data_IF_386175532401
#
_entry.id   IF_386175532401
#
_cell.length_a   1.000
_cell.length_b   1.000
_cell.length_c   1.000
_cell.angle_alpha   90.00
_cell.angle_beta   90.00
_cell.angle_gamma   90.00
#
_symmetry.space_group_name_H-M   'P 1'
#
loop_
_entity.id
_entity.type
_entity.pdbx_description
1 polymer ?
#
# COMPACT_ATOMS: atom_id res chain seq x y z
N UNK A 1 14.55 31.17 -18.88
CA UNK A 1 16.01 30.35 -18.89
C UNK A 1 16.42 30.17 -17.65
N UNK A 2 15.95 30.52 -16.50
CA UNK A 2 17.38 30.48 -15.17
C UNK A 2 16.08 29.60 -14.38
N UNK A 3 16.75 28.39 -13.64
CA UNK A 3 18.25 28.28 -12.99
C UNK A 3 18.86 27.00 -12.54
N UNK A 4 19.56 26.10 -13.04
CA UNK A 4 20.42 25.27 -12.15
C UNK A 4 21.31 25.23 -11.19
N UNK A 5 20.68 26.68 -10.66
CA UNK A 5 21.68 26.36 -9.43
C UNK A 5 21.27 26.39 -7.96
N UNK A 6 19.85 26.04 -7.69
CA UNK A 6 19.07 25.34 -6.53
C UNK A 6 19.66 23.36 -6.25
N UNK A 7 19.99 23.23 -7.25
CA UNK A 7 19.93 21.78 -7.10
C UNK A 7 21.63 21.93 -6.17
N UNK A 8 22.53 22.32 -6.50
CA UNK A 8 24.17 22.75 -6.06
C UNK A 8 23.74 23.03 -4.58
N UNK A 9 22.50 23.89 -4.28
CA UNK A 9 23.02 24.34 -2.61
C UNK A 9 22.47 23.14 -1.93
N UNK A 10 21.81 22.77 -2.28
CA UNK A 10 20.92 21.38 -1.67
C UNK A 10 22.13 20.28 -1.29
N UNK A 11 22.83 20.24 -2.46
CA UNK A 11 23.54 18.85 -2.11
C UNK A 11 24.70 19.59 -1.21
N UNK A 12 25.09 20.69 -1.28
CA UNK A 12 26.41 21.00 -0.62
C UNK A 12 26.21 21.23 1.36
N UNK A 13 24.72 21.69 1.17
CA UNK A 13 24.46 21.99 2.31
C UNK A 13 24.75 20.69 3.26
N UNK A 14 24.25 19.57 2.58
CA UNK A 14 24.06 17.93 2.92
C UNK A 14 25.74 17.32 3.75
N UNK A 15 26.12 17.92 2.35
CA UNK A 15 27.68 17.47 2.39
C UNK A 15 28.56 18.59 3.78
N UNK A 16 28.23 19.50 4.01
CA UNK A 16 28.59 20.44 4.88
C UNK A 16 28.12 19.93 6.51
N UNK A 17 27.04 19.81 6.40
CA UNK A 17 26.34 18.93 7.50
C UNK A 17 26.50 18.11 8.48
N UNK A 18 27.16 16.87 7.10
CA UNK A 18 27.89 15.71 7.24
C UNK A 18 29.25 15.88 7.42
N UNK A 19 29.96 16.56 6.98
CA UNK A 19 31.48 17.23 7.49
C UNK A 19 31.22 17.83 8.71
N UNK A 20 30.73 18.40 9.31
CA UNK A 20 30.65 19.44 10.21
C UNK A 20 30.44 18.73 11.41
N UNK A 21 29.52 17.51 11.62
CA UNK A 21 29.28 16.39 12.52
C UNK A 21 30.23 15.26 12.96
N UNK A 22 31.49 15.35 11.55
CA UNK A 22 32.83 14.45 11.97
C UNK A 22 33.81 15.01 12.67
N UNK A 23 33.70 16.14 12.66
CA UNK A 23 34.81 17.16 13.06
C UNK A 23 34.81 17.36 15.10
N UNK A 24 33.62 16.71 15.64
CA UNK A 24 34.20 16.97 17.03
C UNK A 24 33.36 14.99 17.87
N UNK A 25 34.87 14.71 18.49
CA UNK A 25 34.67 13.02 18.91
C UNK A 25 34.79 11.69 17.79
N UNK A 26 35.72 10.83 18.40
CA UNK A 26 35.98 10.03 17.78
C UNK A 26 34.47 8.87 17.53
N UNK A 27 33.73 9.37 17.13
CA UNK A 27 32.33 7.67 17.25
C UNK A 27 32.54 6.78 15.92
N UNK A 28 32.88 5.76 16.51
CA UNK A 28 33.04 4.34 15.95
C UNK A 28 32.04 4.56 14.46
N UNK A 29 32.42 4.37 13.04
CA UNK A 29 31.40 4.51 12.22
C UNK A 29 30.36 3.83 12.44
N UNK A 30 28.66 4.37 11.74
CA UNK A 30 27.59 3.87 12.14
C UNK A 30 27.05 2.58 11.89
N UNK A 31 26.52 1.74 12.48
CA UNK A 31 26.37 0.40 12.28
C UNK A 31 25.83 -0.08 11.02
N UNK A 32 26.21 -1.32 10.54
CA UNK A 32 25.79 -1.26 9.37
C UNK A 32 24.13 -1.53 9.32
N UNK A 33 23.56 -1.53 10.20
CA UNK A 33 21.98 -1.36 9.79
C UNK A 33 21.20 0.04 10.19
N UNK A 34 22.18 0.85 10.74
CA UNK A 34 21.99 2.24 10.54
C UNK A 34 21.84 2.85 9.17
N UNK A 35 22.95 3.05 8.44
CA UNK A 35 23.05 3.10 6.98
C UNK A 35 22.04 2.65 6.03
N UNK A 36 21.83 1.19 6.56
CA UNK A 36 20.71 0.38 5.92
C UNK A 36 19.18 1.16 6.49
N UNK A 37 18.97 1.67 7.66
CA UNK A 37 17.87 2.54 7.92
C UNK A 37 17.74 4.00 7.19
N UNK A 38 18.94 4.79 7.46
CA UNK A 38 19.27 5.87 6.30
C UNK A 38 18.98 5.60 4.75
N UNK A 39 19.81 4.65 5.06
CA UNK A 39 18.99 4.31 3.02
C UNK A 39 17.61 4.34 2.69
N UNK A 40 17.61 3.27 3.25
CA UNK A 40 15.88 2.93 3.27
C UNK A 40 14.89 4.22 3.36
N UNK A 41 15.16 5.17 4.47
CA UNK A 41 14.36 6.44 4.55
C UNK A 41 14.87 7.46 3.89
N UNK A 42 15.66 7.60 2.95
CA UNK A 42 16.04 8.42 2.13
C UNK A 42 15.29 7.98 0.41
N UNK A 43 15.45 6.90 0.60
CA UNK A 43 14.86 6.15 -0.54
C UNK A 43 12.69 6.28 -0.37
N UNK A 44 12.83 6.40 0.60
CA UNK A 44 10.95 5.78 0.54
C UNK A 44 10.45 7.54 0.90
N UNK A 45 10.94 8.62 0.99
CA UNK A 45 11.04 10.17 1.02
C UNK A 45 11.07 10.61 -0.17
N UNK A 46 12.20 9.96 -1.53
CA UNK A 46 12.26 10.51 -2.59
C UNK A 46 10.63 9.51 -3.30
N UNK A 47 10.44 8.24 -2.54
CA UNK A 47 9.30 7.54 -3.65
C UNK A 47 8.00 8.32 -3.13
N UNK A 48 8.05 9.03 -1.90
CA UNK A 48 6.66 9.76 -1.36
C UNK A 48 6.47 10.65 -2.30
N UNK A 49 8.00 11.65 -2.51
CA UNK A 49 7.53 12.96 -3.12
C UNK A 49 6.72 12.79 -4.84
N UNK A 50 7.82 11.73 -5.51
CA UNK A 50 7.89 11.05 -6.07
C UNK A 50 6.15 11.12 -6.55
N UNK A 51 5.58 10.35 -5.95
CA UNK A 51 4.05 9.89 -6.29
C UNK A 51 3.09 11.03 -5.91
N UNK A 52 3.75 11.82 -4.76
CA UNK A 52 2.78 12.99 -4.56
C UNK A 52 2.60 14.11 -5.59
N UNK A 53 3.77 13.99 -6.01
CA UNK A 53 3.98 15.16 -7.10
C UNK A 53 3.33 14.59 -8.79
N UNK A 54 3.49 13.11 -8.68
CA UNK A 54 2.29 12.84 -9.60
C UNK A 54 0.98 12.38 -10.14
N UNK A 55 0.41 12.22 -8.32
CA UNK A 55 -1.06 12.57 -7.64
C UNK A 55 -1.32 14.09 -8.66
N UNK A 56 -0.32 15.16 -7.96
CA UNK A 56 -0.62 16.70 -8.17
C UNK A 56 -1.43 16.84 -9.16
N UNK A 57 -0.40 16.24 -10.26
CA UNK A 57 -0.38 16.52 -12.08
C UNK A 57 -1.74 15.75 -12.49
N UNK A 58 -1.74 14.46 -12.14
CA UNK A 58 -2.85 13.83 -12.42
C UNK A 58 -4.03 14.75 -11.79
N UNK A 59 -4.30 15.47 -11.20
CA UNK A 59 -5.23 16.16 -10.54
C UNK A 59 -5.43 16.87 -11.41
N UNK A 60 -4.57 17.69 -11.75
CA UNK A 60 -4.47 19.12 -12.42
C UNK A 60 -5.21 18.60 -13.45
N UNK A 61 -5.27 17.54 -14.14
CA UNK A 61 -5.47 17.16 -15.57
C UNK A 61 -7.04 16.89 -15.63
N UNK A 62 -7.68 16.76 -14.74
CA UNK A 62 -8.84 16.92 -14.12
C UNK A 62 -9.46 15.08 -15.10
N UNK A 63 -8.50 14.09 -15.75
CA UNK A 63 -8.88 13.14 -15.84
C UNK A 63 -8.26 12.03 -14.86
N UNK A 64 -9.40 11.80 -14.02
CA UNK A 64 -8.74 10.39 -12.88
C UNK A 64 -9.44 8.88 -14.05
N UNK A 65 -7.96 8.52 -14.24
CA UNK A 65 -7.58 7.42 -15.15
C UNK A 65 -6.72 6.19 -14.05
N UNK A 66 -6.55 5.29 -14.75
CA UNK A 66 -6.37 3.75 -14.17
C UNK A 66 -4.70 4.20 -13.00
N UNK A 67 -4.30 4.86 -14.04
CA UNK A 67 -2.84 5.18 -13.39
C UNK A 67 -3.20 6.51 -12.65
N UNK A 68 -4.19 7.10 -12.59
CA UNK A 68 -4.05 8.07 -11.16
C UNK A 68 -4.51 7.09 -9.74
N UNK A 69 -5.40 5.93 -10.03
CA UNK A 69 -6.32 5.24 -9.25
C UNK A 69 -4.99 4.01 -8.62
N UNK A 70 -3.84 3.74 -9.23
CA UNK A 70 -2.81 3.25 -9.04
C UNK A 70 -1.69 3.67 -8.20
N UNK A 71 -1.36 5.30 -8.78
CA UNK A 71 -0.86 6.55 -7.85
C UNK A 71 -1.54 6.70 -6.69
N UNK A 72 -2.62 6.81 -6.59
CA UNK A 72 -3.69 6.79 -4.92
C UNK A 72 -3.04 5.22 -4.13
N UNK A 73 -3.38 3.91 -4.94
CA UNK A 73 -2.99 3.19 -3.71
C UNK A 73 -1.46 2.82 -3.92
N UNK A 74 -0.43 3.16 -4.58
CA UNK A 74 0.88 3.08 -4.05
C UNK A 74 0.99 3.89 -3.19
N UNK A 75 0.65 5.35 -3.01
CA UNK A 75 0.71 6.19 -1.89
C UNK A 75 0.10 5.58 -0.69
N UNK A 76 -0.84 4.90 -0.60
CA UNK A 76 -1.49 4.09 0.54
C UNK A 76 -0.68 3.02 0.95
N UNK A 77 -0.05 2.27 0.23
CA UNK A 77 0.68 1.54 0.50
C UNK A 77 2.18 1.81 1.05
N UNK A 78 2.50 2.85 0.67
CA UNK A 78 3.62 3.66 0.75
C UNK A 78 3.95 4.04 2.58
N UNK A 79 2.32 4.60 3.10
CA UNK A 79 2.20 5.01 4.32
C UNK A 79 1.93 3.93 5.26
N UNK A 80 1.12 2.63 4.77
CA UNK A 80 0.86 1.56 5.33
C UNK A 80 2.52 0.71 5.81
N UNK A 81 2.92 0.63 5.10
CA UNK A 81 4.47 0.17 4.83
C UNK A 81 5.36 1.00 6.68
N UNK A 82 5.19 2.13 6.69
CA UNK A 82 5.73 3.30 7.37
C UNK A 82 5.11 3.05 8.69
N UNK A 83 3.92 2.33 8.89
CA UNK A 83 3.17 1.84 9.77
C UNK A 83 1.63 3.40 10.24
N UNK A 84 1.77 4.14 9.42
CA UNK A 84 1.22 5.00 9.44
C UNK A 84 -0.29 5.20 8.77
N UNK A 85 -1.60 3.94 9.24
CA UNK A 85 -2.16 3.28 8.79
C UNK A 85 -3.28 4.60 8.94
N UNK A 86 -3.65 5.28 9.45
CA UNK A 86 -4.17 6.52 9.60
C UNK A 86 -3.91 7.75 7.80
N UNK A 87 -2.96 8.27 7.96
CA UNK A 87 -2.27 8.30 6.44
C UNK A 87 -3.00 7.31 5.41
N UNK A 88 -3.08 6.22 5.37
CA UNK A 88 -3.02 5.43 4.38
C UNK A 88 -4.45 5.21 3.82
N UNK A 89 -5.59 5.13 5.02
CA UNK A 89 -6.28 4.61 4.50
C UNK A 89 -7.17 6.19 3.26
N UNK A 90 -7.07 7.14 4.01
CA UNK A 90 -7.89 7.90 2.68
C UNK A 90 -7.47 7.85 1.22
N UNK A 91 -6.28 7.34 0.99
CA UNK A 91 -5.57 7.17 -0.47
C UNK A 91 -6.56 5.94 -0.93
N UNK A 92 -6.56 4.85 -0.10
CA UNK A 92 -7.03 3.52 -0.58
C UNK A 92 -8.56 4.03 -0.85
N UNK A 93 -9.39 4.58 -0.18
CA UNK A 93 -10.68 4.75 -0.19
C UNK A 93 -11.04 5.90 -1.52
N UNK A 94 -10.25 6.32 -2.10
CA UNK A 94 -9.95 7.90 -3.26
C UNK A 94 -9.79 6.83 -4.13
N UNK A 95 -9.09 5.99 -4.55
CA UNK A 95 -8.58 4.68 -5.35
C UNK A 95 -9.72 4.03 -6.03
N UNK A 96 -10.45 3.86 -4.84
CA UNK A 96 -11.92 2.85 -5.64
C UNK A 96 -12.84 3.29 -6.57
N UNK A 97 -13.21 4.46 -6.59
CA UNK A 97 -14.30 5.11 -7.31
C UNK A 97 -13.93 5.35 -8.42
N UNK A 98 -12.15 5.77 -8.64
CA UNK A 98 -11.68 5.63 -9.70
C UNK A 98 -11.44 4.67 -10.53
N UNK A 99 -11.36 3.54 -9.96
CA UNK A 99 -10.73 2.26 -10.40
C UNK A 99 -12.03 1.76 -11.09
N UNK A 100 -13.37 2.06 -10.54
CA UNK A 100 -14.55 1.65 -10.91
C UNK A 100 -15.17 2.50 -11.91
N UNK A 101 -14.51 3.85 -12.13
CA UNK A 101 -15.03 4.53 -13.48
C UNK A 101 -14.16 4.16 -14.55
N UNK A 102 -12.59 3.69 -14.16
CA UNK A 102 -11.52 4.25 -15.21
C UNK A 102 -11.50 2.17 -16.29
N UNK A 103 -11.53 1.87 -15.56
CA UNK A 103 -11.46 0.12 -16.15
C UNK A 103 -12.46 -0.18 -15.39
N UNK A 104 -13.62 -0.14 -15.29
CA UNK A 104 -14.96 -1.03 -14.49
C UNK A 104 -15.23 -1.48 -13.13
N UNK A 105 -15.91 -2.02 -12.27
CA UNK A 105 -16.30 -2.08 -11.29
C UNK A 105 -15.53 -3.62 -10.90
N UNK A 106 -14.96 -4.18 -11.73
CA UNK A 106 -14.95 -5.70 -11.58
C UNK A 106 -12.88 -5.78 -11.93
N UNK A 107 -12.16 -4.47 -11.91
CA UNK A 107 -10.94 -4.73 -12.34
C UNK A 107 -9.94 -5.57 -10.83
N UNK A 108 -9.38 -6.15 -11.06
CA UNK A 108 -8.49 -6.82 -10.18
C UNK A 108 -7.32 -5.82 -9.61
N UNK A 109 -7.31 -4.89 -9.74
CA UNK A 109 -6.34 -3.32 -8.90
C UNK A 109 -7.93 -2.96 -8.07
N UNK A 110 -9.10 -3.35 -8.18
CA UNK A 110 -10.10 -2.99 -7.00
C UNK A 110 -9.99 -3.79 -5.98
N UNK A 111 -9.46 -5.20 -6.19
CA UNK A 111 -9.93 -6.25 -5.18
C UNK A 111 -8.31 -5.79 -4.43
N UNK A 112 -7.55 -5.21 -4.89
CA UNK A 112 -5.67 -5.57 -4.06
C UNK A 112 -5.95 -4.47 -3.13
N UNK A 113 -6.98 -2.93 -3.74
CA UNK A 113 -6.96 -1.74 -2.71
C UNK A 113 -8.00 -2.21 -1.78
N UNK A 114 -8.95 -2.89 -1.88
CA UNK A 114 -10.03 -3.25 -1.11
C UNK A 114 -9.38 -4.12 0.43
N UNK A 115 -8.12 -5.42 -0.42
CA UNK A 115 -7.32 -6.36 0.83
C UNK A 115 -6.92 -5.27 1.26
N UNK A 116 -6.01 -4.33 0.84
CA UNK A 116 -5.24 -2.79 1.91
C UNK A 116 -6.02 -2.79 2.72
N UNK A 117 -7.25 -2.14 2.69
CA UNK A 117 -8.34 -0.87 3.69
C UNK A 117 -8.81 -2.57 4.49
N UNK A 118 -8.82 -3.63 4.25
CA UNK A 118 -9.00 -4.63 5.17
C UNK A 118 -8.32 -4.89 5.63
N UNK A 119 -6.61 -5.04 5.70
CA UNK A 119 -5.56 -5.16 6.44
C UNK A 119 -5.77 -3.96 7.39
N UNK A 120 -5.83 -2.50 7.03
CA UNK A 120 -5.86 -1.87 7.85
C UNK A 120 -6.74 -1.25 9.41
N UNK A 121 -7.99 -2.07 8.57
CA UNK A 121 -8.86 -2.55 9.88
C UNK A 121 -8.57 -3.38 10.87
N UNK A 122 -7.61 -4.62 10.45
CA UNK A 122 -7.56 -5.78 10.95
C UNK A 122 -6.12 -5.09 11.67
N UNK A 123 -5.38 -4.47 11.46
CA UNK A 123 -4.43 -3.98 12.26
C UNK A 123 -5.04 -2.81 13.09
N UNK A 124 -5.91 -2.39 13.23
CA UNK A 124 -7.08 -1.55 14.23
C UNK A 124 -7.59 -2.66 15.26
N UNK A 125 -7.89 -3.85 14.59
CA UNK A 125 -8.35 -4.79 15.05
C UNK A 125 -9.78 -4.51 14.93
N UNK A 126 -10.34 -3.88 14.30
CA UNK A 126 -11.89 -3.62 13.58
C UNK A 126 -12.35 -4.51 12.58
N UNK A 127 -12.19 -6.01 12.93
CA UNK A 127 -12.39 -7.17 12.31
C UNK A 127 -13.75 -6.92 11.75
N UNK A 128 -14.83 -6.12 12.15
CA UNK A 128 -16.07 -6.56 11.40
C UNK A 128 -16.74 -5.47 10.30
N UNK A 129 -15.37 -4.89 10.46
CA UNK A 129 -15.32 -3.18 9.28
C UNK A 129 -14.45 -4.32 8.48
N UNK A 130 -13.21 -5.11 8.44
CA UNK A 130 -12.31 -5.69 7.34
C UNK A 130 -13.24 -6.76 6.49
N UNK A 131 -14.17 -7.71 7.20
CA UNK A 131 -14.88 -8.62 6.54
C UNK A 131 -15.29 -8.11 5.78
N UNK A 132 -16.54 -7.27 5.01
CA UNK A 132 -17.36 -6.48 4.15
C UNK A 132 -16.26 -6.79 2.68
N UNK A 133 -15.02 -5.97 3.35
CA UNK A 133 -14.28 -5.55 2.35
C UNK A 133 -13.33 -6.57 1.48
N UNK A 134 -12.96 -7.51 2.35
CA UNK A 134 -12.73 -8.85 1.99
C UNK A 134 -13.50 -9.45 1.04
N UNK A 135 -14.85 -9.89 1.84
CA UNK A 135 -16.07 -10.37 0.44
C UNK A 135 -16.10 -9.53 -0.89
N UNK A 136 -16.36 -8.41 -0.80
CA UNK A 136 -16.18 -7.52 -1.97
C UNK A 136 -14.76 -7.45 -3.09
N UNK A 137 -13.28 -7.62 -2.05
CA UNK A 137 -12.67 -8.10 -2.64
C UNK A 137 -12.85 -9.41 -3.54
N UNK A 138 -13.04 -10.80 -2.93
CA UNK A 138 -13.09 -12.17 -3.26
C UNK A 138 -14.16 -11.97 -4.55
N UNK A 139 -15.53 -11.46 -4.45
CA UNK A 139 -16.29 -11.25 -5.10
C UNK A 139 -15.29 -10.35 -6.48
N UNK A 140 -15.00 -9.66 -6.70
CA UNK A 140 -14.16 -8.93 -7.63
C UNK A 140 -13.05 -9.96 -8.28
N UNK A 141 -12.80 -10.86 -7.53
CA UNK A 141 -11.49 -11.99 -8.51
C UNK A 141 -12.21 -13.15 -8.46
N UNK A 142 -13.17 -13.66 -8.11
CA UNK A 142 -14.26 -14.24 -8.95
C UNK A 142 -14.36 -14.29 -9.95
N UNK A 143 -15.25 -13.01 -10.16
CA UNK A 143 -15.71 -12.59 -11.29
C UNK A 143 -14.57 -12.05 -12.49
N UNK A 144 -13.33 -11.70 -11.85
CA UNK A 144 -12.35 -11.81 -12.79
C UNK A 144 -11.42 -12.78 -13.60
N UNK A 145 -11.61 -13.85 -12.41
CA UNK A 145 -10.38 -15.06 -12.47
C UNK A 145 -11.27 -16.76 -13.03
N UNK A 146 -12.82 -16.48 -11.97
CA UNK A 146 -13.55 -17.36 -11.35
C UNK A 146 -13.29 -18.11 -10.38
N UNK A 147 -14.46 -19.11 -9.93
CA UNK A 147 -14.19 -19.52 -8.47
C UNK A 147 -13.24 -20.38 -8.14
N UNK A 148 -12.61 -21.03 -8.94
CA UNK A 148 -11.12 -21.79 -8.28
C UNK A 148 -10.28 -21.24 -9.37
N UNK A 149 -9.89 -20.17 -9.42
CA UNK A 149 -9.04 -19.98 -9.81
C UNK A 149 -7.52 -19.33 -8.84
N UNK A 150 -6.49 -20.14 -8.92
CA UNK A 150 -5.42 -19.68 -7.08
C UNK A 150 -5.22 -17.96 -6.62
N UNK A 151 -5.61 -17.48 -7.99
CA UNK A 151 -5.68 -15.54 -7.63
C UNK A 151 -7.07 -15.55 -6.73
N UNK A 152 -7.58 -16.30 -6.39
CA UNK A 152 -9.02 -15.74 -5.70
C UNK A 152 -8.20 -16.26 -4.23
N UNK A 153 -7.10 -17.16 -4.06
CA UNK A 153 -6.79 -17.98 -2.52
C UNK A 153 -6.47 -16.66 -1.49
N UNK A 154 -5.52 -15.51 -1.38
CA UNK A 154 -5.24 -14.75 -0.60
C UNK A 154 -6.56 -13.65 0.06
N UNK A 155 -7.70 -13.79 -0.90
CA UNK A 155 -8.71 -12.96 -0.13
C UNK A 155 -9.93 -14.08 0.28
N UNK A 156 -9.70 -15.50 0.43
CA UNK A 156 -10.18 -16.87 0.71
C UNK A 156 -9.18 -16.68 2.49
N UNK A 157 -8.13 -16.83 2.58
CA UNK A 157 -7.18 -16.72 3.38
C UNK A 157 -7.55 -15.29 4.66
N UNK A 158 -7.37 -14.34 3.48
CA UNK A 158 -7.86 -13.31 4.76
C UNK A 158 -9.49 -13.29 4.93
N UNK A 159 -10.01 -13.68 4.32
CA UNK A 159 -11.45 -14.31 4.79
C UNK A 159 -11.83 -14.96 6.20
N UNK A 160 -10.74 -16.12 6.06
CA UNK A 160 -11.25 -17.34 7.02
C UNK A 160 -10.55 -16.80 8.13
N UNK A 161 -9.24 -16.02 7.99
CA UNK A 161 -8.73 -15.28 9.40
C UNK A 161 -9.26 -14.48 10.11
N UNK A 162 -10.27 -13.64 9.20
CA UNK A 162 -10.82 -12.37 10.26
C UNK A 162 -12.03 -13.14 10.62
N UNK A 163 -13.02 -14.05 10.03
CA UNK A 163 -13.94 -15.19 10.78
C UNK A 163 -13.19 -15.81 11.89
N UNK A 164 -12.16 -16.23 11.94
CA UNK A 164 -11.88 -16.99 13.33
C UNK A 164 -11.48 -15.62 14.37
N UNK A 165 -10.92 -14.95 13.77
CA UNK A 165 -10.77 -13.23 14.84
C UNK A 165 -11.91 -13.08 15.58
N UNK A 166 -12.95 -13.17 14.69
CA UNK A 166 -14.51 -12.77 15.62
C UNK A 166 -15.57 -14.23 15.62
N UNK A 167 -14.33 -15.42 16.55
CA UNK A 167 -15.12 -16.27 17.03
C UNK A 167 -16.09 -17.28 15.81
N UNK A 168 -16.20 -16.51 14.55
CA UNK A 168 -17.04 -17.09 13.63
C UNK A 168 -16.35 -18.81 13.19
N UNK A 169 -16.91 -20.06 14.03
CA UNK A 169 -15.75 -20.71 14.13
C UNK A 169 -16.42 -21.70 12.76
N UNK A 170 -17.13 -21.53 12.84
CA UNK A 170 -18.05 -22.56 11.63
C UNK A 170 -17.81 -22.22 9.82
N UNK A 171 -18.23 -20.89 9.80
CA UNK A 171 -17.88 -20.16 8.70
C UNK A 171 -16.48 -19.82 8.14
N UNK A 172 -15.66 -19.55 9.26
CA UNK A 172 -13.97 -19.94 9.00
C UNK A 172 -13.79 -21.20 8.15
N UNK A 173 -14.37 -22.54 9.18
CA UNK A 173 -14.22 -23.95 8.33
C UNK A 173 -14.87 -23.39 6.97
N UNK A 174 -15.80 -23.11 6.49
CA UNK A 174 -16.25 -23.61 5.14
C UNK A 174 -15.87 -22.59 4.32
N UNK A 175 -14.94 -21.69 4.42
CA UNK A 175 -13.87 -20.69 3.77
C UNK A 175 -12.38 -21.90 3.65
N UNK A 176 -12.16 -22.94 4.80
CA UNK A 176 -10.88 -23.93 4.48
C UNK A 176 -11.19 -24.13 3.96
N UNK A 177 -12.45 -24.81 4.14
CA UNK A 177 -13.15 -26.57 3.22
C UNK A 177 -12.56 -26.04 1.37
N UNK A 178 -13.26 -24.64 1.26
CA UNK A 178 -13.09 -24.14 -0.12
C UNK A 178 -11.40 -24.12 -0.35
N UNK A 179 -11.24 -23.53 0.22
CA UNK A 179 -9.33 -23.03 0.28
C UNK A 179 -8.92 -24.34 -0.66
N UNK A 180 -8.88 -25.03 0.51
CA UNK A 180 -8.47 -26.92 -0.09
C UNK A 180 -8.84 -27.57 -1.15
N UNK A 181 -9.47 -26.74 -2.06
CA UNK A 181 -9.97 -27.77 -2.92
C UNK A 181 -9.48 -26.81 -4.32
N UNK A 182 -8.89 -25.53 -3.92
CA UNK A 182 -8.34 -24.79 -5.09
C UNK A 182 -6.87 -25.30 -5.47
N UNK A 183 -5.75 -25.87 -6.04
CA UNK A 183 -4.66 -26.61 -6.44
C UNK A 183 -3.92 -25.26 -6.31
N UNK A 184 -2.68 -24.91 -5.39
CA UNK A 184 -1.75 -24.36 -5.20
C UNK A 184 -0.86 -24.44 -6.53
N UNK A 185 -0.16 -24.10 -7.49
CA UNK A 185 0.63 -24.43 -7.55
C UNK A 185 2.21 -24.55 -6.99
#
# INVERSE_FOLDING_TARGET
MMKPILHYVMTGIFLVLFLAACEDRGASPPAPQAESNLVKESDDVEKEFILLEALRQAEALEQPDSAFAAALHDVGELYRVRGDLAAAEPYFWRALPVWAASVGAMDPHMAITLSSLALLFEARKEYAKAVPLVEQALKVREMAFGVEHPRIVPSLEQYAGLLRLLNRHEEAERIEARLALIPVP
#
